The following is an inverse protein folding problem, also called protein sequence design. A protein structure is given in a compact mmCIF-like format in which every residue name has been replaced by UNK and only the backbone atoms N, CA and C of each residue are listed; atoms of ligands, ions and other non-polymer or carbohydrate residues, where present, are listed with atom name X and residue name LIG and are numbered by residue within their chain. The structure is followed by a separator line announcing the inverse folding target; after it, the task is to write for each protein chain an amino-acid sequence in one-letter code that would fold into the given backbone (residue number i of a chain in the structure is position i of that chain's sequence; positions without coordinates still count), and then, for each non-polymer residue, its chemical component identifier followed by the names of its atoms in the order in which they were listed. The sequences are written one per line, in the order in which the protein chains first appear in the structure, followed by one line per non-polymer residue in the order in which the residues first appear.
data_IF_821638320541
#
_entry.id   IF_821638320541
#
_cell.length_a   1.000
_cell.length_b   1.000
_cell.length_c   1.000
_cell.angle_alpha   90.00
_cell.angle_beta   90.00
_cell.angle_gamma   90.00
#
_symmetry.space_group_name_H-M   'P 1'
#
loop_
_entity.id
_entity.type
_entity.pdbx_description
1 polymer ?
#
# COMPACT_ATOMS: atom_id res chain seq x y z
N UNK A 1 -73.46 -6.10 56.59
CA UNK A 1 -71.54 -6.08 57.18
C UNK A 1 -70.84 -7.00 55.38
N UNK A 2 -70.70 -6.72 54.90
CA UNK A 2 -69.64 -6.99 53.66
C UNK A 2 -67.92 -6.87 54.66
N UNK A 3 -67.25 -8.95 54.07
CA UNK A 3 -65.70 -7.71 54.30
C UNK A 3 -64.93 -7.21 53.46
N UNK A 4 -64.60 -6.40 54.65
CA UNK A 4 -63.13 -5.71 53.60
C UNK A 4 -62.20 -6.17 52.59
N UNK A 5 -62.20 -6.41 51.37
CA UNK A 5 -61.17 -7.33 50.69
C UNK A 5 -59.58 -6.16 50.72
N UNK A 6 -58.68 -6.30 50.84
CA UNK A 6 -57.74 -5.65 50.82
C UNK A 6 -56.61 -6.08 49.60
N UNK A 7 -56.11 -5.45 49.17
CA UNK A 7 -55.69 -5.22 47.69
C UNK A 7 -54.68 -5.54 48.12
N UNK A 8 -53.78 -6.82 47.74
CA UNK A 8 -52.37 -6.55 47.97
C UNK A 8 -51.41 -6.14 46.99
N UNK A 9 -50.56 -4.95 46.34
CA UNK A 9 -49.42 -4.21 45.72
C UNK A 9 -48.82 -5.33 45.08
N UNK A 10 -48.99 -5.56 44.12
CA UNK A 10 -48.09 -6.64 43.24
C UNK A 10 -46.77 -5.46 42.75
N UNK A 11 -45.47 -5.89 43.52
CA UNK A 11 -44.59 -5.34 43.37
C UNK A 11 -44.01 -5.77 42.08
N UNK A 12 -43.61 -4.64 41.01
CA UNK A 12 -42.53 -4.88 40.23
C UNK A 12 -41.61 -5.90 40.20
N UNK A 13 -41.44 -6.73 39.53
CA UNK A 13 -40.17 -8.12 39.49
C UNK A 13 -38.90 -7.25 39.11
N UNK A 14 -37.90 -6.91 39.06
CA UNK A 14 -36.70 -5.68 38.60
C UNK A 14 -36.22 -6.63 37.87
N UNK A 15 -35.93 -6.75 36.41
CA UNK A 15 -35.04 -7.90 35.97
C UNK A 15 -33.43 -7.37 36.18
N UNK A 16 -33.58 -8.53 36.85
CA UNK A 16 -31.76 -8.38 36.93
C UNK A 16 -30.96 -8.41 35.62
N UNK A 17 -30.35 -7.39 35.05
CA UNK A 17 -29.56 -7.31 33.73
C UNK A 17 -28.38 -8.41 33.76
N UNK A 18 -28.69 -9.17 32.98
CA UNK A 18 -27.74 -10.70 32.67
C UNK A 18 -26.45 -9.69 32.18
N UNK A 19 -25.51 -9.87 32.94
CA UNK A 19 -24.22 -9.74 32.54
C UNK A 19 -23.64 -10.45 31.61
N UNK A 20 -22.80 -10.23 31.07
CA UNK A 20 -21.71 -11.20 29.78
C UNK A 20 -20.59 -12.42 31.12
N UNK A 21 -21.07 -13.61 30.75
CA UNK A 21 -20.00 -14.30 31.60
C UNK A 21 -18.53 -14.44 31.00
N UNK A 22 -17.42 -14.18 31.82
CA UNK A 22 -16.34 -14.75 31.70
C UNK A 22 -16.09 -15.72 30.56
N UNK A 23 -16.66 -16.57 30.20
CA UNK A 23 -16.41 -17.33 29.50
C UNK A 23 -16.82 -17.22 27.65
N UNK A 24 -17.99 -16.75 28.24
CA UNK A 24 -18.52 -15.46 26.67
C UNK A 24 -17.25 -14.61 26.27
N UNK A 25 -16.94 -13.99 27.06
CA UNK A 25 -15.62 -13.03 26.80
C UNK A 25 -14.59 -13.96 26.16
N UNK A 26 -14.41 -15.21 26.70
CA UNK A 26 -12.75 -15.33 26.02
C UNK A 26 -13.07 -16.07 24.96
N UNK A 27 -14.22 -16.87 25.34
CA UNK A 27 -14.86 -17.29 23.45
C UNK A 27 -14.88 -16.31 22.40
N UNK A 28 -15.19 -15.53 22.75
CA UNK A 28 -15.47 -14.52 21.64
C UNK A 28 -14.08 -13.63 21.04
N UNK A 29 -13.04 -13.42 22.43
CA UNK A 29 -11.86 -13.07 22.23
C UNK A 29 -11.15 -14.24 21.02
N UNK A 30 -11.21 -15.37 21.56
CA UNK A 30 -10.80 -16.32 20.69
C UNK A 30 -10.93 -16.19 18.92
N UNK A 31 -12.41 -16.46 18.88
CA UNK A 31 -12.73 -16.07 17.76
C UNK A 31 -12.45 -15.21 16.53
N UNK A 32 -12.55 -13.95 17.63
CA UNK A 32 -11.76 -12.63 16.38
C UNK A 32 -10.42 -12.62 16.47
N UNK A 33 -9.61 -13.40 17.51
CA UNK A 33 -7.80 -13.48 17.17
C UNK A 33 -7.83 -14.39 16.18
N UNK A 34 -8.28 -15.44 15.49
CA UNK A 34 -8.44 -16.42 14.26
C UNK A 34 -8.51 -15.38 13.35
N UNK A 35 -10.00 -14.69 13.28
CA UNK A 35 -10.11 -13.55 11.85
C UNK A 35 -8.94 -12.73 11.66
N UNK A 36 -8.56 -12.00 12.99
CA UNK A 36 -7.65 -10.72 12.78
C UNK A 36 -6.33 -11.51 12.37
N UNK A 37 -6.05 -12.55 12.75
CA UNK A 37 -4.64 -13.26 12.47
C UNK A 37 -4.81 -13.61 10.97
N UNK A 38 -5.69 -13.87 10.11
CA UNK A 38 -5.90 -13.55 8.57
C UNK A 38 -6.09 -12.09 7.83
N UNK A 39 -7.32 -11.64 8.80
CA UNK A 39 -7.35 -10.73 7.75
C UNK A 39 -6.33 -9.52 7.83
N UNK A 40 -5.28 -9.36 8.80
CA UNK A 40 -4.40 -8.36 9.18
C UNK A 40 -2.90 -8.79 7.78
N UNK A 41 -2.57 -9.57 7.71
CA UNK A 41 -1.51 -9.87 6.73
C UNK A 41 -2.48 -9.50 5.02
N UNK A 42 -3.29 -9.91 5.02
CA UNK A 42 -4.62 -9.69 3.49
C UNK A 42 -4.06 -8.18 3.14
N UNK A 43 -5.03 -7.23 4.63
CA UNK A 43 -5.48 -6.46 4.70
C UNK A 43 -3.61 -5.30 4.07
N UNK A 44 -2.69 -5.46 4.21
CA UNK A 44 -1.49 -5.12 4.54
C UNK A 44 -1.36 -5.42 2.74
N UNK A 45 -1.05 -6.24 2.58
CA UNK A 45 -1.02 -6.66 1.39
C UNK A 45 -1.62 -5.87 0.35
N UNK A 46 -2.94 -5.36 0.41
CA UNK A 46 -4.21 -4.74 -0.33
C UNK A 46 -3.20 -3.23 -0.04
N UNK A 47 -2.91 -2.98 0.82
CA UNK A 47 -2.44 -1.34 0.75
C UNK A 47 -1.18 -1.35 0.34
N UNK A 48 -0.17 -2.47 0.07
CA UNK A 48 0.98 -2.06 -0.53
C UNK A 48 0.54 -1.99 -2.19
N UNK A 49 -0.16 -2.68 -2.29
CA UNK A 49 -0.40 -3.27 -3.46
C UNK A 49 -1.16 -2.26 -4.38
N UNK A 50 -2.39 -1.45 -3.65
CA UNK A 50 -2.62 0.13 -3.71
C UNK A 50 -1.33 0.96 -4.25
N UNK A 51 -0.19 1.04 -2.83
CA UNK A 51 0.76 2.34 -2.72
C UNK A 51 1.50 2.08 -4.49
N UNK A 52 1.89 0.52 -5.06
CA UNK A 52 2.69 0.55 -5.63
C UNK A 52 1.94 1.39 -7.42
N UNK A 53 0.57 1.52 -7.22
CA UNK A 53 -0.03 2.27 -8.30
C UNK A 53 1.10 3.86 -8.51
N UNK A 54 0.70 4.27 -6.99
CA UNK A 54 1.42 5.69 -7.14
C UNK A 54 3.19 5.58 -7.79
N UNK A 55 3.46 4.75 -7.53
CA UNK A 55 5.00 4.73 -8.02
C UNK A 55 4.95 4.34 -9.42
N UNK A 56 4.06 3.35 -10.11
CA UNK A 56 3.50 3.46 -11.51
C UNK A 56 3.11 4.43 -12.13
N UNK A 57 2.50 5.29 -10.94
CA UNK A 57 1.87 6.54 -11.97
C UNK A 57 3.10 7.22 -11.75
N UNK A 58 4.03 7.39 -11.60
CA UNK A 58 4.84 8.72 -11.11
C UNK A 58 5.93 8.07 -12.06
N UNK A 59 6.70 6.60 -12.35
CA UNK A 59 7.37 6.49 -13.31
C UNK A 59 7.03 6.33 -14.77
N UNK A 60 5.70 6.03 -14.82
CA UNK A 60 5.04 6.43 -16.39
C UNK A 60 5.12 8.14 -16.68
N UNK A 61 4.80 8.70 -15.97
CA UNK A 61 5.03 10.12 -16.21
C UNK A 61 6.99 10.69 -15.93
N UNK A 62 7.56 9.99 -15.24
CA UNK A 62 8.90 10.66 -15.96
C UNK A 62 9.30 9.40 -16.85
N UNK A 63 8.79 8.52 -17.38
CA UNK A 63 8.93 7.84 -18.76
C UNK A 63 8.35 8.98 -19.57
N UNK A 64 7.15 9.69 -20.18
CA UNK A 64 6.50 10.34 -21.15
C UNK A 64 7.75 11.51 -20.79
N UNK A 65 7.75 12.22 -20.05
CA UNK A 65 8.45 14.04 -19.89
C UNK A 65 9.86 13.21 -20.45
N UNK A 66 10.73 11.99 -20.13
CA UNK A 66 11.76 12.01 -20.64
C UNK A 66 11.88 11.73 -22.18
N UNK A 67 10.31 11.58 -22.79
CA UNK A 67 10.17 11.04 -24.42
C UNK A 67 10.17 12.74 -25.03
N UNK A 68 9.05 13.23 -24.11
CA UNK A 68 9.09 14.62 -24.67
C UNK A 68 10.81 15.43 -24.71
N UNK A 69 11.05 15.20 -23.88
CA UNK A 69 12.55 15.49 -23.99
C UNK A 69 13.39 15.48 -24.75
N UNK A 70 13.54 13.88 -25.11
CA UNK A 70 14.28 13.47 -25.95
C UNK A 70 13.99 13.99 -27.74
N UNK A 71 12.66 14.43 -27.81
CA UNK A 71 11.78 14.82 -28.95
C UNK A 71 12.67 16.16 -29.86
N UNK A 72 13.24 17.16 -29.07
CA UNK A 72 14.15 18.27 -28.84
C UNK A 72 15.88 17.67 -28.76
N UNK A 73 16.16 16.77 -28.55
CA UNK A 73 17.21 17.09 -28.02
C UNK A 73 17.89 15.75 -27.97
N UNK A 74 19.28 15.24 -28.12
CA UNK A 74 19.91 13.99 -28.76
C UNK A 74 20.89 13.35 -27.43
N UNK A 75 20.36 13.86 -26.42
CA UNK A 75 19.61 12.57 -25.72
C UNK A 75 19.00 12.73 -24.13
N UNK A 76 18.83 11.72 -23.43
CA UNK A 76 17.88 11.84 -22.04
C UNK A 76 18.66 12.56 -21.13
N UNK A 77 18.03 13.11 -19.77
CA UNK A 77 18.49 14.30 -19.00
C UNK A 77 18.42 12.90 -17.86
N UNK A 78 19.75 13.07 -16.69
CA UNK A 78 19.97 12.40 -15.46
C UNK A 78 19.21 13.55 -14.44
N UNK A 79 18.74 14.37 -14.82
CA UNK A 79 17.80 15.33 -13.90
C UNK A 79 16.22 15.25 -13.77
N UNK A 80 15.79 15.12 -12.75
CA UNK A 80 13.91 15.09 -12.56
C UNK A 80 13.89 16.47 -12.71
N UNK A 81 14.63 17.50 -12.75
CA UNK A 81 13.90 18.58 -12.00
C UNK A 81 13.93 19.46 -13.97
N UNK A 82 15.04 18.60 -14.55
CA UNK A 82 14.50 18.80 -16.50
C UNK A 82 13.37 18.34 -16.80
N UNK A 83 12.65 17.63 -16.24
CA UNK A 83 11.75 16.96 -16.68
C UNK A 83 10.60 17.25 -16.01
N UNK A 84 10.87 18.53 -15.20
CA UNK A 84 9.47 19.12 -14.34
C UNK A 84 9.00 18.99 -13.13
N UNK A 85 10.02 17.88 -13.02
CA UNK A 85 10.21 17.03 -11.01
C UNK A 85 10.85 18.00 -10.09
N UNK A 86 9.99 18.42 -9.15
CA UNK A 86 10.91 18.90 -7.92
C UNK A 86 11.53 18.30 -7.05
N UNK A 87 10.71 16.91 -6.64
CA UNK A 87 10.83 15.99 -5.85
C UNK A 87 11.10 14.88 -6.58
N UNK A 88 12.59 14.14 -6.21
CA UNK A 88 12.71 12.89 -6.13
C UNK A 88 11.68 12.19 -5.43
N UNK A 89 10.10 12.20 -5.69
CA UNK A 89 9.31 11.04 -4.68
C UNK A 89 7.84 11.94 -5.33
N UNK A 90 7.08 10.27 -5.55
CA UNK A 90 6.23 9.84 -5.92
C UNK A 90 4.85 10.92 -5.45
N UNK A 91 4.09 11.38 -5.75
CA UNK A 91 3.02 11.98 -5.67
C UNK A 91 2.33 11.81 -4.55
N UNK A 92 2.10 10.80 -4.11
CA UNK A 92 1.93 10.38 -2.29
C UNK A 92 2.74 10.06 -1.13
N UNK A 93 4.08 10.47 -1.65
CA UNK A 93 5.44 10.43 -1.17
C UNK A 93 5.49 8.70 -0.66
N UNK A 94 5.07 8.17 -0.88
CA UNK A 94 5.18 6.22 -0.46
C UNK A 94 6.84 5.83 -1.38
N UNK A 95 7.34 6.55 -2.59
CA UNK A 95 8.63 6.17 -3.01
C UNK A 95 9.01 7.36 -3.23
N UNK A 96 10.42 6.99 -3.34
CA UNK A 96 11.57 7.85 -4.00
C UNK A 96 11.90 7.53 -5.25
N UNK A 97 12.31 8.38 -6.32
CA UNK A 97 12.56 8.04 -7.56
C UNK A 97 14.04 8.68 -7.79
N UNK A 98 14.51 7.82 -8.66
CA UNK A 98 16.03 8.07 -8.83
C UNK A 98 16.11 7.53 -10.36
N UNK A 99 17.11 8.25 -10.73
CA UNK A 99 17.37 7.86 -12.37
C UNK A 99 18.71 7.42 -12.57
N UNK A 100 19.16 6.45 -13.38
CA UNK A 100 20.48 5.90 -13.43
C UNK A 100 20.74 5.37 -15.10
N UNK A 101 21.63 5.38 -15.36
CA UNK A 101 22.25 4.98 -16.82
C UNK A 101 21.84 5.14 -17.93
N UNK A 102 21.81 7.13 -17.28
CA UNK A 102 21.41 7.99 -18.23
C UNK A 102 22.58 8.10 -19.51
N UNK A 103 22.03 8.03 -20.89
CA UNK A 103 22.56 8.04 -21.83
C UNK A 103 22.12 8.67 -23.15
N UNK A 104 22.36 8.46 -24.61
CA UNK A 104 21.82 8.93 -26.03
C UNK A 104 20.46 7.89 -25.83
N UNK A 105 20.37 6.93 -26.08
CA UNK A 105 19.58 6.23 -25.91
C UNK A 105 19.02 4.99 -24.55
N UNK A 106 19.45 5.54 -23.76
CA UNK A 106 19.46 4.64 -22.31
C UNK A 106 18.95 5.18 -21.26
N UNK A 107 18.42 4.77 -20.30
CA UNK A 107 17.80 5.21 -19.02
C UNK A 107 17.39 4.43 -17.99
N UNK A 108 16.93 4.07 -16.72
CA UNK A 108 16.28 3.67 -15.97
C UNK A 108 15.77 4.47 -14.78
N UNK A 109 14.82 4.42 -14.73
CA UNK A 109 13.64 4.78 -13.66
C UNK A 109 13.74 4.14 -12.55
N UNK A 110 13.91 3.99 -11.13
CA UNK A 110 13.71 3.39 -10.13
C UNK A 110 12.70 4.05 -9.26
N UNK A 111 11.71 3.69 -8.97
CA UNK A 111 10.94 3.69 -7.47
C UNK A 111 11.28 2.62 -6.03
N UNK A 112 12.05 3.59 -5.21
CA UNK A 112 12.26 2.80 -3.87
C UNK A 112 11.01 2.86 -2.82
N UNK A 113 10.92 2.13 -1.55
CA UNK A 113 10.06 2.86 -1.02
C UNK A 113 10.54 3.58 0.01
N UNK A 114 10.09 4.74 0.71
CA UNK A 114 10.59 5.24 1.77
C UNK A 114 10.44 4.54 3.04
N UNK A 115 11.77 4.43 3.62
CA UNK A 115 12.49 3.33 4.87
C UNK A 115 11.21 3.85 5.83
N UNK A 116 10.09 4.78 6.28
CA UNK A 116 9.18 5.04 7.39
C UNK A 116 8.16 4.30 7.12
N UNK A 117 7.76 4.18 5.64
CA UNK A 117 6.45 3.38 5.59
C UNK A 117 6.40 2.15 5.58
N UNK A 118 4.56 1.50 5.83
CA UNK A 118 4.20 0.40 5.55
C UNK A 118 4.79 -0.81 3.96
N UNK A 119 5.34 0.39 2.91
CA UNK A 119 6.02 0.23 1.75
C UNK A 119 6.77 -0.63 2.12
N UNK A 120 7.81 -0.31 2.84
CA UNK A 120 9.57 -0.88 3.31
C UNK A 120 9.56 -2.05 3.83
N UNK A 121 7.85 -3.01 4.41
CA UNK A 121 8.00 -4.22 4.79
C UNK A 121 7.52 -5.21 3.32
N UNK A 122 7.22 -4.39 1.86
CA UNK A 122 6.89 -5.21 0.85
C UNK A 122 7.85 -5.71 0.16
N UNK A 123 8.60 -6.67 0.82
CA UNK A 123 10.21 -7.48 0.55
C UNK A 123 9.64 -8.18 -0.80
N UNK A 124 8.50 -8.32 -1.47
CA UNK A 124 8.36 -9.13 -2.44
C UNK A 124 8.47 -8.29 -3.70
N UNK A 125 7.81 -6.55 -3.60
CA UNK A 125 8.41 -5.56 -4.49
C UNK A 125 9.10 -4.41 -3.99
N UNK A 126 10.24 -4.57 -3.48
CA UNK A 126 10.80 -3.72 -2.57
C UNK A 126 11.33 -2.33 -3.95
N UNK A 127 11.51 -3.20 -5.29
CA UNK A 127 11.58 -1.57 -6.11
C UNK A 127 11.13 -1.94 -7.02
N UNK A 128 10.49 -0.72 -7.66
CA UNK A 128 9.72 -0.92 -9.44
C UNK A 128 10.31 -0.17 -10.10
N UNK A 129 10.55 -0.05 -11.50
CA UNK A 129 11.20 0.29 -12.09
C UNK A 129 10.91 0.18 -13.86
N UNK A 130 11.37 1.39 -14.68
CA UNK A 130 11.57 1.45 -16.21
C UNK A 130 12.70 1.70 -16.07
N UNK A 131 13.01 0.74 -17.33
CA UNK A 131 14.32 0.61 -18.21
C UNK A 131 14.20 0.73 -20.00
N UNK A 132 14.90 1.93 -20.11
CA UNK A 132 15.03 2.38 -21.73
C UNK A 132 16.53 1.54 -22.19
N UNK A 133 16.68 0.79 -23.46
CA UNK A 133 17.73 0.73 -24.18
C UNK A 133 16.95 0.57 -25.25
N UNK A 134 18.01 1.74 -25.77
CA UNK A 134 17.61 1.27 -28.17
C UNK A 134 16.25 1.93 -28.10
N UNK A 135 15.66 2.18 -27.65
CA UNK A 135 14.20 2.56 -27.93
C UNK A 135 13.25 1.69 -27.17
N UNK A 136 13.88 0.08 -27.13
CA UNK A 136 13.37 -0.89 -25.97
C UNK A 136 12.47 -0.43 -24.19
N UNK A 137 11.84 -0.72 -24.19
CA UNK A 137 10.74 -0.33 -22.60
C UNK A 137 10.91 -2.03 -21.97
N UNK A 138 11.78 -1.56 -21.02
CA UNK A 138 11.44 -2.90 -20.21
C UNK A 138 10.66 -2.42 -18.15
N UNK A 139 10.16 -3.23 -18.00
CA UNK A 139 9.54 -3.08 -16.65
C UNK A 139 10.19 -3.90 -15.63
N UNK A 140 10.81 -3.34 -14.79
CA UNK A 140 12.14 -3.99 -13.72
C UNK A 140 11.21 -3.91 -12.65
N UNK A 141 11.17 -4.77 -12.01
CA UNK A 141 10.81 -5.05 -10.04
C UNK A 141 11.77 -5.74 -9.54
N UNK A 142 12.50 -5.55 -8.35
CA UNK A 142 13.29 -6.50 -7.09
C UNK A 142 12.87 -6.62 -6.20
N UNK A 143 13.13 -8.09 -5.35
CA UNK A 143 12.79 -8.13 -4.19
C UNK A 143 13.47 -7.32 -3.64
N UNK A 144 13.61 -7.91 -1.84
CA UNK A 144 14.67 -7.19 -0.70
C UNK A 144 15.75 -7.24 -1.09
N UNK A 145 16.02 -8.85 -1.61
CA UNK A 145 17.63 -9.19 -1.67
C UNK A 145 17.90 -8.95 -3.15
N UNK A 146 17.18 -8.01 -3.70
CA UNK A 146 17.55 -7.72 -5.43
C UNK A 146 17.75 -8.15 -6.24
N UNK A 147 16.45 -9.31 -6.16
CA UNK A 147 16.41 -9.85 -7.28
C UNK A 147 15.23 -10.04 -7.91
N UNK A 148 15.70 -10.15 -9.65
CA UNK A 148 14.56 -9.51 -10.20
C UNK A 148 13.51 -10.51 -9.82
N UNK A 149 11.97 -9.75 -9.74
CA UNK A 149 10.85 -10.29 -9.51
C UNK A 149 9.89 -11.02 -11.03
N UNK A 150 10.60 -11.36 -11.80
CA UNK A 150 9.80 -11.50 -13.22
C UNK A 150 8.70 -11.12 -13.79
N UNK A 151 8.43 -9.31 -13.06
CA UNK A 151 7.34 -8.50 -13.52
C UNK A 151 6.31 -8.77 -12.78
N UNK A 152 6.42 -9.43 -11.77
CA UNK A 152 5.14 -10.05 -10.54
C UNK A 152 4.22 -8.45 -9.87
N UNK A 153 5.29 -7.40 -9.57
CA UNK A 153 5.03 -6.14 -8.81
C UNK A 153 4.25 -4.98 -9.85
N UNK A 154 4.21 -5.37 -11.33
CA UNK A 154 3.95 -4.91 -12.01
C UNK A 154 2.30 -5.00 -12.93
N UNK A 155 2.20 -6.18 -12.90
CA UNK A 155 1.03 -7.36 -13.20
C UNK A 155 -0.38 -6.32 -12.38
N UNK A 156 -0.95 -5.85 -12.25
CA UNK A 156 -2.44 -5.44 -11.36
C UNK A 156 -3.40 -6.99 -11.24
#
# INVERSE_FOLDING_TARGET
MPPSARILPVSPLACVPRGFTLVEIMLALIVVGILAAVALPTYQQMVQKSRRSDAIAMLTAVQQAQERWRANRTSYTSRLSDLGFNSGSSPKGYYEIALSNVGTSTYTVTATPVATGTQSSDSQCASLGIAVNGGQVSYTSADSDRQPTSGKCWAQ
#
